data_IF_429664833396
#
_entry.id   IF_429664833396
#
_cell.length_a   1.000
_cell.length_b   1.000
_cell.length_c   1.000
_cell.angle_alpha   90.00
_cell.angle_beta   90.00
_cell.angle_gamma   90.00
#
_symmetry.space_group_name_H-M   'P 1'
#
loop_
_entity.id
_entity.type
_entity.pdbx_description
1 polymer ?
#
# COMPACT_ATOMS: atom_id res chain seq x y z
N UNK A 1 -16.41 3.57 -59.93
CA UNK A 1 -16.40 2.56 -60.26
C UNK A 1 -16.92 2.60 -58.38
N UNK A 2 -18.62 2.38 -57.70
CA UNK A 2 -19.56 1.57 -58.03
C UNK A 2 -19.57 0.27 -57.63
N UNK A 3 -20.05 -0.85 -56.39
CA UNK A 3 -20.96 -0.38 -56.53
C UNK A 3 -21.53 -1.53 -54.66
N UNK A 4 -22.97 -1.24 -53.94
CA UNK A 4 -23.28 -1.46 -53.29
C UNK A 4 -24.10 -3.21 -53.52
N UNK A 5 -24.10 -4.09 -52.55
CA UNK A 5 -25.42 -4.66 -52.52
C UNK A 5 -25.44 -4.77 -51.06
N UNK A 6 -26.98 -4.76 -50.73
CA UNK A 6 -27.69 -4.90 -49.36
C UNK A 6 -27.91 -6.57 -49.27
N UNK A 7 -27.84 -7.01 -48.29
CA UNK A 7 -29.37 -7.94 -47.78
C UNK A 7 -29.06 -7.39 -46.05
N UNK A 8 -30.81 -7.19 -45.80
CA UNK A 8 -31.08 -6.89 -44.38
C UNK A 8 -31.70 -7.94 -43.66
N UNK A 9 -31.15 -8.68 -42.64
CA UNK A 9 -31.79 -9.31 -41.59
C UNK A 9 -32.27 -8.06 -40.25
N UNK A 10 -33.25 -8.03 -39.71
CA UNK A 10 -33.98 -7.42 -39.14
C UNK A 10 -33.29 -8.31 -37.31
N UNK A 11 -32.79 -8.17 -36.55
CA UNK A 11 -33.39 -8.86 -35.33
C UNK A 11 -33.29 -7.90 -34.23
N UNK A 12 -34.12 -7.66 -33.94
CA UNK A 12 -34.26 -6.49 -32.73
C UNK A 12 -33.36 -7.17 -31.14
N UNK A 13 -32.44 -6.22 -31.03
CA UNK A 13 -31.58 -6.59 -29.53
C UNK A 13 -30.90 -5.25 -29.66
N UNK A 14 -31.90 -5.53 -28.27
CA UNK A 14 -31.21 -3.90 -27.76
C UNK A 14 -29.71 -4.31 -27.44
N UNK A 15 -29.09 -2.95 -27.73
CA UNK A 15 -27.44 -3.03 -27.59
C UNK A 15 -27.39 -2.83 -25.85
N UNK A 16 -27.17 -4.05 -25.45
CA UNK A 16 -26.77 -4.21 -23.87
C UNK A 16 -25.59 -3.74 -23.95
N UNK A 17 -25.34 -2.11 -23.10
CA UNK A 17 -24.11 -1.50 -22.81
C UNK A 17 -23.06 -2.40 -22.05
N UNK A 18 -22.09 -2.78 -23.82
CA UNK A 18 -21.22 -3.76 -22.95
C UNK A 18 -20.12 -2.80 -21.85
N UNK A 19 -20.12 -3.74 -20.54
CA UNK A 19 -19.05 -3.09 -19.48
C UNK A 19 -17.75 -3.07 -20.04
N UNK A 20 -16.98 -2.03 -20.51
CA UNK A 20 -16.46 -2.23 -21.11
C UNK A 20 -15.23 -2.35 -20.00
N UNK A 21 -14.55 -4.08 -20.41
CA UNK A 21 -13.26 -4.14 -19.53
C UNK A 21 -12.39 -3.05 -19.08
N UNK A 22 -12.64 -2.82 -18.22
CA UNK A 22 -11.52 -2.31 -17.40
C UNK A 22 -10.29 -3.04 -17.07
N UNK A 23 -9.55 -3.15 -18.28
CA UNK A 23 -7.88 -3.37 -18.58
C UNK A 23 -7.25 -2.41 -17.58
N UNK A 24 -7.01 -3.19 -16.10
CA UNK A 24 -5.85 -1.89 -15.29
C UNK A 24 -4.80 -2.43 -16.12
N UNK A 25 -4.25 -2.07 -17.08
CA UNK A 25 -2.97 -2.42 -17.54
C UNK A 25 -1.92 -1.93 -16.11
N UNK A 26 -1.43 -2.94 -15.44
CA UNK A 26 -0.35 -2.74 -14.92
C UNK A 26 0.94 -2.61 -15.15
N UNK A 27 1.14 -1.07 -15.01
CA UNK A 27 2.40 -1.25 -16.31
C UNK A 27 3.50 -1.46 -14.42
N UNK A 28 4.18 -2.57 -14.75
CA UNK A 28 5.11 -3.15 -13.67
C UNK A 28 6.37 -2.53 -14.37
N UNK A 29 6.80 -1.24 -14.17
CA UNK A 29 8.19 -0.92 -14.35
C UNK A 29 9.41 -1.22 -13.13
N UNK A 30 9.60 -2.42 -13.79
CA UNK A 30 11.47 -3.11 -13.36
C UNK A 30 12.17 -1.70 -13.05
N UNK A 31 12.24 -0.80 -11.67
CA UNK A 31 12.93 -0.09 -11.62
C UNK A 31 13.16 -0.42 -10.06
N UNK A 32 14.71 -0.44 -10.05
CA UNK A 32 14.63 -0.60 -8.22
C UNK A 32 14.53 0.12 -7.26
N UNK A 33 12.92 -0.10 -6.77
CA UNK A 33 11.77 0.61 -6.24
C UNK A 33 12.07 1.85 -5.51
N UNK A 34 13.13 2.59 -5.50
CA UNK A 34 13.29 3.88 -4.19
C UNK A 34 11.87 4.01 -3.62
N UNK A 35 10.40 4.12 -4.39
CA UNK A 35 9.07 4.28 -3.97
C UNK A 35 7.91 2.76 -3.31
N UNK A 36 9.19 1.17 -3.21
CA UNK A 36 8.20 0.51 -2.64
C UNK A 36 7.25 0.02 -1.90
N UNK A 37 7.94 1.01 -0.54
CA UNK A 37 7.04 1.27 0.67
C UNK A 37 5.73 1.62 0.65
N UNK A 38 6.06 2.95 -0.26
CA UNK A 38 5.04 4.05 0.13
C UNK A 38 4.11 3.68 -1.06
N UNK A 39 4.16 2.89 -2.09
CA UNK A 39 3.61 2.59 -2.98
C UNK A 39 2.71 1.45 -2.42
N UNK A 40 3.24 0.33 -1.57
CA UNK A 40 2.23 -0.64 -1.30
C UNK A 40 1.49 -0.10 -0.06
N UNK A 41 1.79 0.48 0.93
CA UNK A 41 1.12 1.40 1.54
C UNK A 41 -0.35 1.92 1.16
N UNK A 42 0.04 2.50 -0.05
CA UNK A 42 -0.71 3.33 -0.50
C UNK A 42 -1.90 2.54 -0.94
N UNK A 43 -1.45 1.50 -2.14
CA UNK A 43 -2.35 0.38 -2.75
C UNK A 43 -3.03 -0.18 -1.28
N UNK A 44 -2.51 -0.68 -0.49
CA UNK A 44 -3.23 -1.22 0.78
C UNK A 44 -4.15 -0.15 1.46
N UNK A 45 -3.70 1.01 1.34
CA UNK A 45 -5.18 1.89 1.79
C UNK A 45 -6.08 1.99 0.82
N UNK A 46 -6.31 2.16 -0.52
CA UNK A 46 -6.96 1.61 -1.70
C UNK A 46 -7.53 0.73 -1.11
N UNK A 47 -7.21 -0.66 -0.94
CA UNK A 47 -8.00 -2.04 -0.91
C UNK A 47 -8.52 -2.12 0.33
N UNK A 48 -8.17 -1.53 1.26
CA UNK A 48 -9.41 -1.20 2.65
C UNK A 48 -10.27 0.00 1.93
N UNK A 49 -10.08 0.72 1.70
CA UNK A 49 -11.53 1.86 0.87
C UNK A 49 -12.47 1.13 0.06
N UNK A 50 -12.02 0.35 -0.54
CA UNK A 50 -13.11 -0.75 -1.38
C UNK A 50 -13.31 -1.94 -0.84
N UNK A 51 -12.68 -2.14 0.11
CA UNK A 51 -13.06 -3.43 0.31
C UNK A 51 -12.87 -5.19 -0.21
N UNK A 52 -11.29 -4.73 -0.80
CA UNK A 52 -11.33 -5.13 -1.85
C UNK A 52 -9.90 -6.53 -0.79
N UNK A 53 -9.78 -7.15 -0.15
CA UNK A 53 -9.40 -8.12 0.80
C UNK A 53 -8.39 -8.78 0.04
N UNK A 54 -8.45 -9.50 -1.10
CA UNK A 54 -7.09 -9.96 -1.79
C UNK A 54 -6.13 -9.24 -1.99
N UNK A 55 -6.62 -7.77 -2.42
CA UNK A 55 -5.54 -6.50 -2.19
C UNK A 55 -4.54 -6.17 -1.22
N UNK A 56 -5.71 -6.46 -0.14
CA UNK A 56 -5.44 -5.58 0.93
C UNK A 56 -4.16 -6.74 1.66
N UNK A 57 -4.50 -8.11 1.09
CA UNK A 57 -3.31 -9.19 1.85
C UNK A 57 -2.23 -9.06 0.84
N UNK A 58 -2.57 -9.02 -0.29
CA UNK A 58 -1.39 -8.87 -1.34
C UNK A 58 -0.23 -7.40 -1.11
N UNK A 59 -1.07 -6.51 -0.91
CA UNK A 59 0.00 -5.30 -0.31
C UNK A 59 0.87 -5.14 0.62
N UNK A 60 0.34 -5.79 1.73
CA UNK A 60 0.90 -6.02 3.09
C UNK A 60 2.13 -7.25 3.09
N UNK A 61 1.75 -8.19 2.19
CA UNK A 61 2.89 -9.44 1.87
C UNK A 61 3.61 -8.58 1.13
N UNK A 62 3.46 -7.57 0.00
CA UNK A 62 5.06 -6.82 -0.45
C UNK A 62 5.34 -6.11 0.04
N UNK A 63 4.70 -5.30 0.94
CA UNK A 63 5.26 -4.04 2.08
C UNK A 63 6.13 -5.02 2.74
N UNK A 64 5.74 -5.99 3.61
CA UNK A 64 6.97 -6.86 4.40
C UNK A 64 7.78 -7.24 3.79
N UNK A 65 7.97 -7.88 2.55
CA UNK A 65 9.18 -8.10 1.94
C UNK A 65 10.06 -7.10 1.50
N UNK A 66 9.69 -5.35 1.01
CA UNK A 66 9.77 -4.34 0.85
C UNK A 66 10.98 -3.77 2.32
N UNK A 67 9.89 -3.81 3.11
CA UNK A 67 11.09 -3.95 4.44
C UNK A 67 12.02 -4.56 4.74
N UNK A 68 12.00 -5.50 4.29
CA UNK A 68 13.57 -6.64 4.53
C UNK A 68 14.59 -6.18 4.06
N UNK A 69 14.62 -5.72 2.77
CA UNK A 69 15.30 -5.88 1.71
C UNK A 69 16.50 -4.87 1.54
N UNK A 70 15.91 -3.74 1.01
CA UNK A 70 16.68 -2.02 1.13
C UNK A 70 15.90 -1.20 1.99
N UNK A 71 15.72 -0.68 2.55
CA UNK A 71 15.06 0.81 3.36
C UNK A 71 15.88 2.14 3.38
N UNK A 72 15.69 2.79 1.97
CA UNK A 72 16.15 4.11 2.51
C UNK A 72 14.87 4.39 3.92
N UNK A 73 15.56 5.38 4.58
CA UNK A 73 15.20 5.86 5.96
C UNK A 73 13.75 7.09 5.47
N UNK A 74 14.17 7.63 4.28
CA UNK A 74 12.94 8.95 3.72
C UNK A 74 11.69 8.41 3.06
N UNK A 75 12.08 7.23 2.68
CA UNK A 75 11.35 5.94 1.41
C UNK A 75 10.60 5.70 2.74
N UNK A 76 10.83 5.21 4.29
CA UNK A 76 10.10 4.56 4.78
C UNK A 76 9.35 5.19 5.68
N UNK A 77 10.15 6.98 6.06
CA UNK A 77 9.54 7.89 7.30
C UNK A 77 8.13 8.04 6.31
N UNK A 78 8.03 8.49 4.50
CA UNK A 78 7.15 8.55 3.75
C UNK A 78 5.97 7.56 3.85
N UNK A 79 6.36 6.38 4.02
CA UNK A 79 5.22 5.64 3.88
C UNK A 79 5.02 5.20 5.60
N UNK A 80 5.61 5.15 6.38
CA UNK A 80 4.47 5.34 7.79
C UNK A 80 3.67 6.06 8.23
N UNK A 81 3.98 7.57 7.28
CA UNK A 81 2.82 8.61 7.40
C UNK A 81 2.07 8.24 6.85
N UNK A 82 1.46 7.36 5.96
CA UNK A 82 1.03 7.46 4.85
C UNK A 82 -0.31 5.72 5.78
N UNK A 83 0.88 4.88 6.16
CA UNK A 83 0.22 4.02 6.93
C UNK A 83 -0.77 4.83 7.99
N UNK A 84 -0.02 5.64 9.08
CA UNK A 84 -0.90 5.88 9.88
C UNK A 84 -1.94 6.84 10.09
N UNK A 85 -2.20 8.09 8.64
CA UNK A 85 -3.15 8.49 8.26
C UNK A 85 -4.10 7.67 7.91
N UNK A 86 -3.24 6.66 6.71
CA UNK A 86 -4.99 6.23 6.23
C UNK A 86 -5.43 4.73 6.78
N UNK A 87 -4.92 4.12 7.60
CA UNK A 87 -5.43 3.56 8.81
C UNK A 87 -5.96 3.59 10.02
N UNK A 88 -6.96 2.85 10.30
CA UNK A 88 -7.77 3.21 12.01
C UNK A 88 -6.58 2.31 12.54
N UNK A 89 -6.59 2.17 13.78
CA UNK A 89 -6.22 2.53 14.85
C UNK A 89 -6.47 0.56 14.81
N UNK A 90 -7.33 0.32 14.48
CA UNK A 90 -7.82 -1.43 14.89
C UNK A 90 -7.17 -2.15 13.88
N UNK A 91 -6.48 -1.41 12.61
CA UNK A 91 -5.90 -1.88 11.15
C UNK A 91 -4.14 -2.04 11.63
N UNK A 92 -4.07 -3.14 12.32
CA UNK A 92 -2.84 -3.32 13.37
C UNK A 92 -1.84 -4.06 12.02
N UNK A 93 -2.38 -4.42 10.39
CA UNK A 93 -1.62 -4.84 9.74
C UNK A 93 -0.63 -4.30 9.29
N UNK A 94 -0.07 -3.09 8.76
CA UNK A 94 0.54 -2.46 8.12
C UNK A 94 1.58 -1.54 9.60
N UNK A 95 0.66 -1.35 10.98
CA UNK A 95 1.03 -0.60 11.99
C UNK A 95 2.25 -1.49 12.50
N UNK A 96 1.81 -2.87 12.85
CA UNK A 96 3.06 -3.50 13.37
C UNK A 96 4.28 -3.91 12.66
N UNK A 97 4.03 -3.69 11.02
CA UNK A 97 5.45 -3.65 10.77
C UNK A 97 6.05 -2.60 10.62
N UNK A 98 5.84 -1.56 10.89
CA UNK A 98 6.43 -0.14 10.74
C UNK A 98 7.08 0.14 11.85
N UNK A 99 6.32 -0.60 13.02
CA UNK A 99 6.94 -0.35 14.65
C UNK A 99 8.04 -1.56 14.39
N UNK A 100 7.74 -2.92 14.13
CA UNK A 100 8.70 -4.13 14.25
C UNK A 100 10.05 -3.81 13.27
N UNK A 101 9.64 -2.79 12.38
CA UNK A 101 10.96 -2.46 11.65
C UNK A 101 11.43 -0.91 12.26
N UNK A 102 11.09 -0.35 12.95
CA UNK A 102 11.76 0.96 13.25
C UNK A 102 12.24 0.28 14.83
N UNK A 103 11.98 -0.79 15.47
CA UNK A 103 12.28 -1.51 16.42
C UNK A 103 13.93 -1.86 16.16
N UNK A 104 13.85 -3.06 14.98
CA UNK A 104 15.04 -3.62 14.47
C UNK A 104 16.25 -2.50 13.80
N UNK A 105 15.97 -1.33 13.37
CA UNK A 105 16.61 -0.50 13.22
C UNK A 105 16.63 1.32 14.00
N UNK A 106 16.79 0.31 15.42
CA UNK A 106 17.14 1.25 16.53
C UNK A 106 17.63 2.70 16.59
N UNK A 107 18.85 2.33 15.67
CA UNK A 107 19.67 3.50 15.07
C UNK A 107 19.42 4.18 14.38
N UNK A 108 18.34 4.15 13.64
CA UNK A 108 17.62 5.70 12.89
C UNK A 108 17.15 6.35 14.11
N UNK A 109 17.04 6.43 15.58
CA UNK A 109 16.55 7.23 16.36
C UNK A 109 17.16 7.75 16.56
N UNK A 110 18.45 8.32 15.91
CA UNK A 110 19.82 8.89 16.28
C UNK A 110 19.84 10.69 14.86
N UNK A 111 18.87 10.06 13.67
CA UNK A 111 18.56 10.59 13.34
C UNK A 111 17.85 11.78 13.60
N UNK A 112 17.66 13.02 13.59
CA UNK A 112 16.53 13.78 13.45
C UNK A 112 15.42 13.89 12.78
N UNK A 113 15.33 13.94 11.57
CA UNK A 113 14.03 13.59 11.11
C UNK A 113 13.14 12.25 11.25
N UNK A 114 13.86 11.46 11.97
CA UNK A 114 13.41 10.42 12.21
C UNK A 114 12.48 10.41 13.84
N UNK A 115 13.12 11.46 14.44
CA UNK A 115 12.72 11.34 16.00
C UNK A 115 11.74 12.31 15.73
N UNK A 116 11.66 13.75 14.63
CA UNK A 116 10.66 14.49 14.42
C UNK A 116 9.43 13.50 13.90
N UNK A 117 9.31 12.58 13.18
CA UNK A 117 7.95 12.06 12.79
C UNK A 117 7.37 10.97 13.62
N UNK A 118 8.06 10.73 14.66
CA UNK A 118 8.02 9.86 15.68
C UNK A 118 7.28 10.59 16.75
N UNK A 119 7.59 12.09 16.56
CA UNK A 119 7.25 12.60 17.64
C UNK A 119 5.46 13.46 17.23
N UNK A 120 6.16 13.65 15.91
CA UNK A 120 4.71 13.90 15.37
C UNK A 120 3.59 13.03 15.31
N UNK A 121 3.56 11.45 15.31
CA UNK A 121 3.07 10.61 15.48
C UNK A 121 3.10 10.24 16.47
N UNK A 122 2.12 10.49 17.49
CA UNK A 122 2.14 9.81 18.75
C UNK A 122 1.29 8.74 19.22
N UNK A 123 0.82 8.07 17.68
CA UNK A 123 0.14 6.65 17.97
C UNK A 123 1.65 6.16 17.62
N UNK A 124 2.45 6.07 16.80
CA UNK A 124 3.49 5.62 16.56
C UNK A 124 4.45 5.29 17.34
N UNK A 125 4.53 6.39 18.09
CA UNK A 125 5.49 6.41 19.56
C UNK A 125 4.30 5.49 21.01
N UNK A 126 3.42 5.77 20.54
CA UNK A 126 2.41 4.48 21.53
C UNK A 126 2.44 3.25 21.14
N UNK A 127 2.32 3.08 20.32
CA UNK A 127 2.78 1.74 19.65
C UNK A 127 4.24 1.01 19.87
N UNK A 128 4.87 1.68 19.36
CA UNK A 128 6.19 1.15 19.48
C UNK A 128 6.41 1.32 20.73
N UNK A 129 6.58 2.07 22.17
CA UNK A 129 6.54 1.93 23.59
C UNK A 129 5.73 0.70 24.24
N UNK A 130 4.82 -0.12 23.46
CA UNK A 130 3.95 -1.27 23.73
C UNK A 130 4.92 -2.48 23.40
N UNK A 131 4.99 -2.14 22.10
CA UNK A 131 5.48 -3.10 21.61
C UNK A 131 7.21 -3.68 22.42
N UNK A 132 7.62 -2.50 22.27
CA UNK A 132 9.24 -2.59 23.30
C UNK A 132 8.77 -3.52 24.81
N UNK A 133 7.26 -3.15 25.45
CA UNK A 133 7.41 -3.91 26.23
C UNK A 133 6.57 -5.44 26.26
N UNK A 134 6.46 -5.42 24.89
CA UNK A 134 6.21 -6.84 24.87
C UNK A 134 7.33 -7.90 24.99
N UNK A 135 8.49 -7.24 23.73
CA UNK A 135 8.84 -7.74 23.62
C UNK A 135 10.38 -8.07 24.74
N UNK A 136 10.41 -7.51 25.20
CA UNK A 136 11.48 -7.42 26.47
C UNK A 136 10.52 -8.61 27.94
N UNK A 137 9.28 -9.17 27.56
CA UNK A 137 8.39 -10.22 28.20
C UNK A 137 8.98 -11.43 27.90
N UNK A 138 9.61 -11.92 26.82
CA UNK A 138 9.92 -12.64 26.08
C UNK A 138 11.80 -12.99 25.91
#
# INVERSE_FOLDING_TARGET
MQVCLFVVWCFGVFPVPQPCPVYISVSQSNEPAADALLTHAKIYALAEKYLISGLKAVALRQFKAAATVSLDIDDFLGAALVVYESTIEDDRGLRDVVVETLYKNSEWLDEEKVRDVVKELGALTYDMVIYMRQKRMF
#
